data_IF_658719672018
#
_entry.id   IF_658719672018
#
_cell.length_a   1.000
_cell.length_b   1.000
_cell.length_c   1.000
_cell.angle_alpha   90.00
_cell.angle_beta   90.00
_cell.angle_gamma   90.00
#
_symmetry.space_group_name_H-M   'P 1'
#
loop_
_entity.id
_entity.type
_entity.pdbx_description
1 polymer ?
#
# COMPACT_ATOMS: atom_id res chain seq x y z
N UNK A 1 -20.11 -3.65 -5.43
CA UNK A 1 -19.79 -4.24 -6.01
C UNK A 1 -18.63 -4.92 -5.56
N UNK A 2 -17.97 -6.35 -5.13
CA UNK A 2 -16.52 -6.34 -4.60
C UNK A 2 -15.59 -6.35 -5.81
N UNK A 3 -14.70 -5.40 -5.25
CA UNK A 3 -13.72 -5.15 -6.11
C UNK A 3 -12.29 -5.79 -6.15
N UNK A 4 -11.82 -6.64 -7.62
CA UNK A 4 -10.73 -7.34 -7.82
C UNK A 4 -9.74 -7.49 -7.09
N UNK A 5 -9.71 -6.81 -5.61
CA UNK A 5 -8.93 -6.59 -4.79
C UNK A 5 -9.05 -7.45 -3.54
N UNK A 6 -10.59 -7.95 -3.45
CA UNK A 6 -11.18 -9.04 -2.58
C UNK A 6 -11.20 -10.30 -2.92
N UNK A 7 -11.06 -11.07 -1.77
CA UNK A 7 -11.48 -12.82 -1.99
C UNK A 7 -13.20 -12.79 -1.71
N UNK A 8 -13.78 -13.47 -2.66
CA UNK A 8 -14.73 -13.31 -2.64
C UNK A 8 -15.46 -14.49 -1.34
N UNK A 9 -14.35 -15.18 -1.37
CA UNK A 9 -14.63 -16.31 0.18
C UNK A 9 -14.51 -16.34 1.35
N UNK A 10 -13.50 -14.86 1.89
CA UNK A 10 -13.34 -14.90 3.18
C UNK A 10 -13.45 -13.21 3.66
N UNK A 11 -13.47 -11.94 2.50
CA UNK A 11 -13.96 -11.17 2.69
C UNK A 11 -12.41 -10.16 3.34
N UNK A 12 -11.35 -10.77 2.36
CA UNK A 12 -10.50 -9.91 2.84
C UNK A 12 -9.68 -10.04 1.85
N UNK A 13 -8.73 -8.74 1.76
CA UNK A 13 -7.76 -8.35 1.03
C UNK A 13 -7.30 -9.32 0.16
N UNK A 14 -7.36 -9.39 -1.01
CA UNK A 14 -5.68 -10.22 -1.82
C UNK A 14 -4.30 -9.67 -1.21
N UNK A 15 -3.10 -10.30 -1.24
CA UNK A 15 -2.21 -10.17 -0.85
C UNK A 15 -1.82 -9.08 -1.85
N UNK A 16 -0.83 -8.17 -1.35
CA UNK A 16 -0.43 -6.93 -2.87
C UNK A 16 0.57 -7.49 -3.53
N UNK A 17 1.31 -8.53 -3.24
CA UNK A 17 1.98 -9.51 -3.93
C UNK A 17 1.38 -9.61 -5.45
N UNK A 18 0.00 -10.14 -5.12
CA UNK A 18 -0.55 -10.50 -6.50
C UNK A 18 -0.75 -9.87 -7.48
N UNK A 19 -0.76 -8.45 -7.45
CA UNK A 19 -0.94 -6.90 -7.98
C UNK A 19 0.57 -6.39 -8.86
N UNK A 20 1.07 -6.75 -9.59
CA UNK A 20 2.06 -5.87 -10.02
C UNK A 20 2.06 -4.59 -10.21
N UNK A 21 2.70 -3.80 -9.95
CA UNK A 21 3.08 -2.12 -10.03
C UNK A 21 3.78 -2.04 -11.32
N UNK A 22 3.09 -0.85 -11.98
CA UNK A 22 3.74 -0.43 -13.22
C UNK A 22 3.87 1.23 -12.87
N UNK A 23 4.50 1.49 -14.15
CA UNK A 23 5.15 3.30 -14.68
C UNK A 23 3.82 3.85 -15.12
N UNK A 24 3.64 4.55 -14.82
CA UNK A 24 1.81 5.40 -14.56
C UNK A 24 0.71 5.01 -13.95
N UNK A 25 1.04 3.78 -13.18
CA UNK A 25 0.24 3.30 -11.73
C UNK A 25 0.03 4.37 -10.58
N UNK A 26 -1.08 4.70 -10.33
CA UNK A 26 -1.27 5.62 -9.01
C UNK A 26 -1.15 4.46 -7.93
N UNK A 27 -0.42 4.96 -6.71
CA UNK A 27 0.08 4.05 -5.69
C UNK A 27 -0.61 4.59 -4.38
N UNK A 28 -0.59 3.74 -3.37
CA UNK A 28 -0.57 4.21 -1.62
C UNK A 28 0.47 4.12 -1.01
N UNK A 29 1.52 4.74 -0.22
CA UNK A 29 2.47 4.39 0.84
C UNK A 29 2.02 5.29 2.02
N UNK A 30 2.70 4.51 3.01
CA UNK A 30 2.56 4.98 4.42
C UNK A 30 3.80 5.90 4.41
N UNK A 31 3.09 6.95 5.28
CA UNK A 31 4.13 7.74 5.99
C UNK A 31 4.13 7.84 7.60
N UNK A 32 5.06 7.87 7.81
CA UNK A 32 5.64 8.00 9.62
C UNK A 32 5.63 9.16 9.54
N UNK A 33 5.11 9.65 10.50
CA UNK A 33 5.34 11.17 11.12
C UNK A 33 5.64 10.69 12.75
N UNK A 34 6.94 11.72 13.22
CA UNK A 34 6.98 11.24 14.31
C UNK A 34 7.08 12.84 15.10
N UNK A 35 6.77 13.42 16.32
CA UNK A 35 6.68 14.75 16.90
C UNK A 35 6.72 14.19 18.62
N UNK A 36 6.30 15.86 18.75
CA UNK A 36 5.59 15.64 20.34
C UNK A 36 4.74 16.46 20.07
N UNK A 37 3.76 16.68 20.81
CA UNK A 37 2.70 17.82 21.39
C UNK A 37 2.65 18.17 21.96
N UNK A 38 1.76 19.27 22.01
CA UNK A 38 1.66 20.43 22.78
C UNK A 38 1.75 20.14 24.64
N UNK A 39 2.05 19.00 24.80
CA UNK A 39 2.27 18.61 26.21
C UNK A 39 3.90 18.17 26.46
N UNK A 40 4.58 18.41 25.47
CA UNK A 40 6.06 17.48 25.09
C UNK A 40 6.10 16.12 24.76
N UNK A 41 4.56 15.35 24.65
CA UNK A 41 4.68 13.87 24.56
C UNK A 41 4.77 13.48 23.26
N UNK A 42 5.99 12.48 23.17
CA UNK A 42 6.06 11.82 22.16
C UNK A 42 4.72 10.64 21.40
N UNK A 43 4.63 11.08 20.15
CA UNK A 43 3.48 10.68 19.60
C UNK A 43 4.57 9.90 18.14
N UNK A 44 3.93 8.71 17.23
CA UNK A 44 3.82 8.10 16.26
C UNK A 44 2.46 8.22 15.17
N UNK A 45 2.33 8.70 14.55
CA UNK A 45 1.29 9.03 13.40
C UNK A 45 1.44 8.46 12.38
N UNK A 46 1.18 7.41 11.27
CA UNK A 46 0.78 6.81 10.32
C UNK A 46 -0.02 7.34 9.79
N UNK A 47 0.19 7.83 8.76
CA UNK A 47 -0.71 8.00 7.45
C UNK A 47 -0.31 7.43 5.63
N UNK A 48 -1.59 6.82 5.28
CA UNK A 48 -1.31 6.83 3.57
C UNK A 48 -1.53 7.95 2.91
N UNK A 49 -0.60 8.17 2.06
CA UNK A 49 -0.81 8.89 1.24
C UNK A 49 -0.88 8.47 -0.81
N UNK A 50 -0.95 9.37 -1.59
CA UNK A 50 -0.96 8.44 -3.05
C UNK A 50 -0.02 8.94 -3.52
N UNK A 51 0.25 8.38 -4.55
CA UNK A 51 1.07 9.38 -5.95
C UNK A 51 1.84 8.36 -7.10
N UNK A 52 2.20 8.89 -8.08
CA UNK A 52 2.03 8.21 -9.28
C UNK A 52 3.50 8.16 -9.53
N UNK A 53 3.56 6.57 -10.21
CA UNK A 53 4.89 5.92 -10.55
C UNK A 53 5.62 6.14 -11.89
N UNK A 54 6.14 7.10 -11.49
CA UNK A 54 7.54 7.91 -12.50
C UNK A 54 7.97 7.21 -13.62
N UNK A 55 8.66 6.13 -12.65
CA UNK A 55 10.09 5.03 -13.11
C UNK A 55 10.15 3.71 -12.07
N UNK A 56 10.35 2.55 -12.31
CA UNK A 56 10.86 1.24 -11.50
C UNK A 56 12.10 1.01 -11.85
N UNK A 57 12.96 0.94 -11.10
CA UNK A 57 14.47 0.41 -10.99
C UNK A 57 14.43 -0.79 -10.02
N UNK A 58 14.85 -1.68 -10.29
CA UNK A 58 14.73 -2.92 -9.47
C UNK A 58 13.80 -3.10 -8.35
N UNK A 59 13.94 -3.12 -7.11
CA UNK A 59 12.66 -3.02 -6.09
C UNK A 59 12.06 -1.86 -5.70
N UNK A 60 12.47 -1.06 -6.19
CA UNK A 60 11.82 0.37 -6.14
C UNK A 60 11.45 1.32 -7.08
N UNK A 61 10.67 2.27 -6.73
CA UNK A 61 9.55 2.88 -7.60
C UNK A 61 10.06 4.34 -7.24
N UNK A 62 10.18 5.00 -8.39
CA UNK A 62 10.39 6.66 -8.07
C UNK A 62 8.97 7.30 -8.37
N UNK A 63 7.93 8.04 -7.29
CA UNK A 63 6.99 8.26 -6.84
C UNK A 63 6.85 9.49 -7.10
N UNK A 64 6.21 10.61 -7.81
CA UNK A 64 5.51 11.67 -7.83
C UNK A 64 4.28 12.16 -6.80
N UNK A 65 5.04 12.22 -5.77
CA UNK A 65 4.15 12.31 -4.57
C UNK A 65 3.62 14.04 -4.77
N UNK A 66 1.94 13.87 -3.98
CA UNK A 66 1.01 14.50 -4.09
C UNK A 66 1.37 16.22 -3.30
N UNK A 67 2.27 16.14 -2.60
CA UNK A 67 2.95 17.33 -2.21
C UNK A 67 3.79 18.20 -2.34
N UNK A 68 4.31 17.50 -4.09
CA UNK A 68 4.59 17.59 -5.41
C UNK A 68 6.22 17.28 -4.77
N UNK A 69 6.99 16.51 -4.12
CA UNK A 69 8.11 16.23 -3.91
C UNK A 69 8.11 14.89 -5.35
N UNK A 70 8.95 13.97 -5.50
CA UNK A 70 9.22 13.07 -5.67
C UNK A 70 10.37 12.14 -5.15
N UNK A 71 10.14 11.07 -4.47
CA UNK A 71 10.71 10.38 -3.77
C UNK A 71 11.19 9.06 -4.50
N UNK A 72 11.97 7.86 -3.72
CA UNK A 72 11.81 6.81 -3.88
C UNK A 72 11.69 5.71 -3.01
N UNK A 73 10.78 4.59 -3.44
CA UNK A 73 9.78 4.23 -2.23
C UNK A 73 10.01 2.28 -2.78
N UNK A 74 10.67 1.57 -1.88
CA UNK A 74 10.39 -0.10 -1.94
C UNK A 74 9.07 -0.45 -2.65
N UNK A 75 9.30 -1.20 -3.37
CA UNK A 75 8.10 -1.76 -4.11
C UNK A 75 6.91 -2.39 -3.09
N UNK A 76 7.90 -3.00 -2.47
CA UNK A 76 6.73 -4.04 -1.42
C UNK A 76 6.33 -2.99 -0.05
N UNK A 77 6.62 -1.47 -0.10
CA UNK A 77 6.12 -0.71 0.33
C UNK A 77 4.66 -0.22 0.04
N UNK A 78 4.73 -0.12 -0.96
CA UNK A 78 2.87 0.05 -2.24
C UNK A 78 2.30 -0.58 -2.47
N UNK A 79 1.19 -0.20 -2.55
CA UNK A 79 -0.21 -0.80 -3.00
C UNK A 79 -0.51 0.35 -4.05
N UNK A 80 -1.45 -0.70 -5.00
CA UNK A 80 -2.66 -0.13 -5.97
C UNK A 80 -3.14 0.94 -5.28
N UNK A 81 -3.33 2.88 -5.76
CA UNK A 81 -4.42 3.33 -4.83
C UNK A 81 -5.96 2.44 -4.65
N UNK A 82 -6.46 1.60 -5.92
CA UNK A 82 -7.38 1.19 -6.34
C UNK A 82 -7.60 -0.08 -5.29
N UNK A 83 -6.78 -0.79 -4.50
CA UNK A 83 -6.74 -1.66 -3.81
C UNK A 83 -6.64 -1.16 -2.27
N UNK A 84 -7.02 -2.18 -1.46
CA UNK A 84 -6.37 -1.63 -0.14
C UNK A 84 -5.17 -1.87 0.11
N UNK A 85 -5.04 -0.17 1.11
CA UNK A 85 -3.67 -0.09 1.46
C UNK A 85 -3.18 -1.04 2.74
N UNK A 86 -1.80 -0.72 2.85
CA UNK A 86 -1.14 -1.33 3.68
C UNK A 86 -1.57 -1.84 5.49
N UNK A 87 -1.74 -0.06 5.48
CA UNK A 87 -2.41 0.15 6.82
C UNK A 87 -3.89 -0.64 7.03
N UNK A 88 -4.64 -0.90 5.74
CA UNK A 88 -6.13 -1.39 5.88
C UNK A 88 -5.78 -3.18 6.22
N UNK A 89 -4.83 -3.35 5.41
CA UNK A 89 -4.05 -5.02 4.92
C UNK A 89 -3.54 -5.42 6.66
N UNK A 90 -2.71 -4.25 7.32
CA UNK A 90 -2.28 -4.78 8.47
C UNK A 90 -3.06 -4.73 9.67
N UNK A 91 -5.01 -4.39 9.48
CA UNK A 91 -5.73 -4.10 10.57
C UNK A 91 -6.54 -5.28 10.11
N UNK A 92 -7.19 -5.85 8.60
CA UNK A 92 -8.14 -6.50 8.61
C UNK A 92 -7.51 -7.68 7.64
N UNK A 93 -6.02 -8.14 8.21
CA UNK A 93 -5.43 -8.83 7.52
C UNK A 93 -5.44 -9.20 6.19
N UNK A 94 -5.05 -10.26 5.37
CA UNK A 94 -4.93 -10.56 3.92
C UNK A 94 -5.71 -11.82 3.90
N UNK A 95 -6.00 -12.28 2.74
CA UNK A 95 -6.49 -13.88 2.24
C UNK A 95 -5.59 -14.46 2.21
N UNK A 96 -6.08 -16.10 3.11
CA UNK A 96 -4.86 -17.02 2.66
C UNK A 96 -5.79 -18.49 2.21
N UNK A 97 -6.98 -17.83 1.70
CA UNK A 97 -7.82 -18.92 0.91
C UNK A 97 -6.90 -19.56 -0.24
N UNK A 98 -6.59 -20.88 -0.32
CA UNK A 98 -5.98 -22.44 -1.30
C UNK A 98 -6.97 -22.01 -2.03
N UNK A 99 -6.36 -21.78 -3.66
CA UNK A 99 -7.20 -22.26 -4.81
C UNK A 99 -7.29 -23.62 -4.78
N UNK A 100 -8.19 -23.69 -5.20
CA UNK A 100 -8.35 -25.37 -5.59
C UNK A 100 -7.68 -26.38 -6.11
N UNK A 101 -6.64 -26.00 -6.44
CA UNK A 101 -5.63 -26.56 -6.89
C UNK A 101 -4.44 -27.25 -6.32
N UNK A 102 -4.55 -27.25 -4.91
CA UNK A 102 -3.91 -28.55 -4.30
C UNK A 102 -4.64 -29.60 -3.14
N UNK A 103 -5.18 -30.29 -3.86
CA UNK A 103 -6.33 -31.53 -3.58
C UNK A 103 -5.42 -32.60 -4.89
#
# INVERSE_FOLDING_TARGET
MRNKYWCPKCDKPFPPENFSIQVGDRVDYTVQQVGDDDNDERFIRFSSEEGDVLKIEGENAFIACEDGDEEWFPLDSLTLSAAPNLLTMAFTGVCECKTKEEQ
#
